data_IF_348265317360
#
_entry.id   IF_348265317360
#
_cell.length_a   1.000
_cell.length_b   1.000
_cell.length_c   1.000
_cell.angle_alpha   90.00
_cell.angle_beta   90.00
_cell.angle_gamma   90.00
#
_symmetry.space_group_name_H-M   'P 1'
#
loop_
_entity.id
_entity.type
_entity.pdbx_description
1 polymer ?
#
# COMPACT_ATOMS: atom_id res chain seq x y z
N UNK A 1 -14.71 19.93 42.16
CA UNK A 1 -12.94 20.20 42.55
C UNK A 1 -12.04 19.70 41.86
N UNK A 2 -11.14 20.46 41.49
CA UNK A 2 -9.98 20.15 40.83
C UNK A 2 -9.03 19.16 41.49
N UNK A 3 -9.24 18.01 40.92
CA UNK A 3 -8.55 16.86 41.78
C UNK A 3 -7.35 16.35 41.90
N UNK A 4 -6.49 17.38 42.16
CA UNK A 4 -5.16 17.41 42.38
C UNK A 4 -3.97 16.34 42.48
N UNK A 5 -4.82 15.43 43.79
CA UNK A 5 -4.31 14.35 43.18
C UNK A 5 -4.18 13.36 42.43
N UNK A 6 -5.00 13.47 42.03
CA UNK A 6 -5.28 12.54 40.30
C UNK A 6 -4.00 13.45 38.86
N UNK A 7 -4.43 14.73 39.03
CA UNK A 7 -3.20 15.07 38.63
C UNK A 7 -1.78 14.57 38.76
N UNK A 8 -1.55 14.63 40.01
CA UNK A 8 -0.51 14.58 40.52
C UNK A 8 0.42 13.25 40.11
N UNK A 9 -0.80 12.30 40.35
CA UNK A 9 -0.76 10.95 39.87
C UNK A 9 -0.60 10.41 38.50
N UNK A 10 -1.02 11.37 37.60
CA UNK A 10 -1.01 11.23 36.16
C UNK A 10 0.63 12.43 36.02
N UNK A 11 0.46 13.25 36.34
CA UNK A 11 1.71 13.79 35.99
C UNK A 11 3.05 12.52 36.44
N UNK A 12 3.29 11.50 37.42
CA UNK A 12 4.41 10.77 37.39
C UNK A 12 4.32 9.31 36.96
N UNK A 13 3.56 9.27 35.88
CA UNK A 13 3.06 7.99 34.41
C UNK A 13 4.41 8.81 33.23
N UNK A 14 4.53 7.61 32.26
CA UNK A 14 5.42 7.62 31.03
C UNK A 14 4.29 7.41 30.18
N UNK A 15 3.05 8.45 30.38
CA UNK A 15 2.17 8.34 29.33
C UNK A 15 2.06 9.88 28.50
N UNK A 16 2.14 9.74 27.51
CA UNK A 16 1.85 11.40 26.88
C UNK A 16 1.06 12.25 27.29
N UNK A 17 1.38 14.04 26.89
CA UNK A 17 0.43 14.80 27.37
C UNK A 17 -1.21 14.54 26.57
N UNK A 18 -1.51 13.99 25.44
CA UNK A 18 -2.96 13.42 25.41
C UNK A 18 -3.47 12.56 25.98
N UNK A 19 -2.55 11.57 26.45
CA UNK A 19 -3.32 10.50 27.17
C UNK A 19 -4.08 10.72 28.75
N UNK A 20 -2.56 11.72 28.92
CA UNK A 20 -3.21 12.89 30.36
C UNK A 20 -4.16 13.41 30.41
N UNK A 21 -4.21 14.44 29.16
CA UNK A 21 -5.69 14.88 29.08
C UNK A 21 -7.02 14.51 28.96
N UNK A 22 -6.93 13.05 27.92
CA UNK A 22 -7.79 12.27 27.74
C UNK A 22 -8.70 11.59 29.13
N UNK A 23 -7.35 11.26 30.23
CA UNK A 23 -7.74 10.59 31.60
C UNK A 23 -8.16 11.39 32.19
N UNK A 24 -7.62 12.42 32.40
CA UNK A 24 -8.30 13.84 33.05
C UNK A 24 -9.43 14.01 32.71
N UNK A 25 -10.20 14.11 31.44
CA UNK A 25 -11.44 14.60 30.73
C UNK A 25 -12.47 13.39 31.16
N UNK A 26 -12.01 11.94 31.32
CA UNK A 26 -12.73 10.80 32.11
C UNK A 26 -13.06 10.84 33.21
N UNK A 27 -11.74 11.11 33.64
CA UNK A 27 -11.89 11.31 35.34
C UNK A 27 -12.93 12.13 35.92
N UNK A 28 -13.19 13.22 35.52
CA UNK A 28 -14.06 14.47 36.14
C UNK A 28 -15.59 14.10 35.50
N UNK A 29 -15.79 13.19 34.48
CA UNK A 29 -17.06 12.93 34.11
C UNK A 29 -17.80 11.70 35.21
N UNK A 30 -16.55 10.88 36.24
CA UNK A 30 -16.80 10.36 37.36
C UNK A 30 -17.44 10.72 38.27
N UNK A 31 -18.33 9.87 38.89
CA UNK A 31 -18.55 9.70 39.90
C UNK A 31 -17.75 10.25 41.57
N UNK A 32 -18.38 10.83 42.35
CA UNK A 32 -17.28 10.67 43.01
C UNK A 32 -16.48 10.12 44.10
N UNK A 33 -17.90 8.87 44.33
CA UNK A 33 -17.57 7.76 44.85
C UNK A 33 -16.85 6.43 43.77
N UNK A 34 -16.59 6.97 42.24
CA UNK A 34 -15.62 6.18 41.51
C UNK A 34 -14.59 6.54 41.29
N UNK A 35 -14.67 8.06 41.44
CA UNK A 35 -13.25 8.67 41.65
C UNK A 35 -12.15 8.72 42.94
N UNK A 36 -12.63 8.76 43.83
CA UNK A 36 -12.57 7.93 45.81
C UNK A 36 -11.63 6.79 45.31
N UNK A 37 -12.48 5.61 44.90
CA UNK A 37 -11.86 4.61 44.32
C UNK A 37 -10.89 4.41 43.61
N UNK A 38 -10.44 5.00 42.38
CA UNK A 38 -9.46 5.07 41.55
C UNK A 38 -8.45 5.71 42.30
N UNK A 39 -8.58 6.85 42.77
CA UNK A 39 -7.16 7.73 43.48
C UNK A 39 -6.89 6.81 44.65
N UNK A 40 -7.68 6.10 45.62
CA UNK A 40 -7.33 4.57 46.39
C UNK A 40 -6.46 3.78 45.97
N UNK A 41 -7.00 3.16 44.72
CA UNK A 41 -6.42 1.81 43.89
C UNK A 41 -6.05 2.60 42.92
N UNK A 42 -4.82 3.18 43.13
CA UNK A 42 -4.54 4.21 41.52
C UNK A 42 -3.62 2.76 40.67
N UNK A 43 -2.67 2.19 41.30
CA UNK A 43 -1.85 1.46 40.90
C UNK A 43 -2.69 -0.11 39.96
N UNK A 44 -3.22 -0.12 40.33
CA UNK A 44 -4.25 -1.54 39.75
C UNK A 44 -5.16 -0.94 38.58
N UNK A 45 -5.30 0.35 38.66
CA UNK A 45 -5.87 1.02 37.44
C UNK A 45 -5.18 1.19 36.46
N UNK A 46 -3.95 2.03 36.57
CA UNK A 46 -2.73 2.50 35.81
C UNK A 46 -2.01 1.28 35.67
N UNK A 47 -1.91 -0.08 35.84
CA UNK A 47 -1.63 -1.12 35.71
C UNK A 47 -2.34 -1.66 34.63
N UNK A 48 -3.79 -1.47 34.71
CA UNK A 48 -4.87 -1.94 33.82
C UNK A 48 -4.54 -0.87 32.17
N UNK A 49 -4.56 0.24 32.60
CA UNK A 49 -4.26 1.44 31.79
C UNK A 49 -3.23 0.82 30.26
N UNK A 50 -2.31 0.56 31.19
CA UNK A 50 -0.79 0.34 30.94
C UNK A 50 -0.81 -0.84 29.70
N UNK A 51 -1.40 -1.80 30.52
CA UNK A 51 -1.79 -3.26 29.86
C UNK A 51 -2.49 -2.87 28.54
N UNK A 52 -4.02 -2.30 28.56
CA UNK A 52 -4.23 -1.68 27.70
C UNK A 52 -3.40 -0.73 26.97
N UNK A 53 -3.15 -0.10 26.70
CA UNK A 53 -2.29 0.72 26.00
C UNK A 53 -0.85 0.53 24.88
N UNK A 54 -0.67 -0.87 25.78
CA UNK A 54 0.64 -1.82 24.90
C UNK A 54 0.03 -2.52 23.75
N UNK A 55 -1.10 -3.49 24.38
CA UNK A 55 -1.61 -4.02 23.60
C UNK A 55 -2.27 -3.52 22.41
N UNK A 56 -2.74 -2.22 22.34
CA UNK A 56 -3.40 -1.71 21.35
C UNK A 56 -2.30 -0.82 20.56
N UNK A 57 -1.54 -0.87 20.88
CA UNK A 57 -0.16 0.08 20.13
C UNK A 57 0.23 -1.19 19.13
N UNK A 58 0.58 -2.20 19.92
CA UNK A 58 1.00 -3.69 19.24
C UNK A 58 0.47 -3.85 18.17
N UNK A 59 -0.87 -3.97 18.58
CA UNK A 59 -2.13 -4.09 17.14
C UNK A 59 -1.80 -2.92 16.24
N UNK A 60 -1.59 -1.71 16.45
CA UNK A 60 -1.77 -0.69 15.59
C UNK A 60 -0.31 -1.30 14.85
N UNK A 61 1.08 -1.42 15.40
CA UNK A 61 1.90 -1.57 14.80
C UNK A 61 2.31 -2.65 13.83
N UNK A 62 1.12 -3.69 14.11
CA UNK A 62 1.05 -5.02 13.37
C UNK A 62 0.27 -4.34 11.95
N UNK A 63 -0.58 -3.56 12.44
CA UNK A 63 -2.04 -3.63 11.23
C UNK A 63 -1.15 -2.42 10.36
N UNK A 64 -0.16 -1.84 11.03
CA UNK A 64 0.55 -0.74 10.19
C UNK A 64 1.54 -1.55 9.16
N UNK A 65 2.60 -2.47 9.58
CA UNK A 65 3.23 -3.51 9.14
C UNK A 65 2.70 -4.14 7.60
N UNK A 66 1.52 -4.75 8.16
CA UNK A 66 0.90 -5.39 6.94
C UNK A 66 0.43 -4.83 6.07
N UNK A 67 -0.43 -3.22 6.41
CA UNK A 67 -0.61 -2.53 5.41
C UNK A 67 0.54 -2.26 4.37
N UNK A 68 1.88 -1.87 4.63
CA UNK A 68 2.97 -1.68 4.17
C UNK A 68 3.27 -3.06 3.26
N UNK A 69 3.29 -3.79 3.30
CA UNK A 69 3.44 -5.16 3.11
C UNK A 69 2.02 -5.34 1.74
N UNK A 70 1.32 -5.07 2.32
CA UNK A 70 0.15 -5.31 0.70
C UNK A 70 0.23 -3.90 0.37
N UNK A 71 0.67 -2.87 0.52
CA UNK A 71 1.46 -2.10 -0.49
C UNK A 71 2.66 -1.79 -1.61
N UNK A 72 3.47 -2.75 -0.83
CA UNK A 72 4.58 -3.03 -1.67
C UNK A 72 4.07 -4.16 -2.23
N UNK A 73 3.13 -5.48 -2.30
CA UNK A 73 2.62 -6.02 -3.13
C UNK A 73 1.81 -5.60 -4.27
N UNK A 74 1.07 -4.83 -4.32
CA UNK A 74 0.79 -3.68 -5.11
C UNK A 74 1.66 -2.80 -6.04
N UNK A 75 2.28 -2.62 -5.14
CA UNK A 75 3.62 -2.04 -6.48
C UNK A 75 4.28 -2.86 -7.12
N UNK A 76 5.09 -3.74 -6.46
CA UNK A 76 5.62 -4.80 -7.40
C UNK A 76 4.88 -5.67 -8.34
N UNK A 77 3.09 -5.84 -7.93
CA UNK A 77 2.13 -6.69 -9.19
C UNK A 77 1.92 -5.02 -10.43
N UNK A 78 1.88 -4.37 -10.20
CA UNK A 78 1.76 -2.93 -10.59
C UNK A 78 2.60 -3.17 -11.91
N UNK A 79 4.07 -3.12 -11.46
CA UNK A 79 5.71 -3.10 -11.76
C UNK A 79 5.54 -4.30 -13.03
N UNK A 80 5.04 -5.26 -12.45
CA UNK A 80 5.33 -6.84 -13.16
C UNK A 80 4.42 -6.74 -14.21
N UNK A 81 3.04 -6.07 -14.02
CA UNK A 81 2.13 -5.75 -15.35
C UNK A 81 2.70 -5.15 -16.44
N UNK A 82 2.92 -3.72 -15.86
CA UNK A 82 3.64 -3.02 -16.47
C UNK A 82 4.95 -3.28 -17.56
N UNK A 83 5.83 -3.78 -16.85
CA UNK A 83 6.99 -4.71 -17.88
C UNK A 83 6.28 -5.70 -18.97
N UNK A 84 5.53 -6.58 -18.52
CA UNK A 84 4.71 -7.49 -19.31
C UNK A 84 3.68 -6.90 -20.36
N UNK A 85 3.24 -5.84 -20.63
CA UNK A 85 2.55 -5.06 -21.00
C UNK A 85 3.65 -4.44 -22.20
N UNK A 86 4.77 -3.93 -21.99
CA UNK A 86 5.79 -2.96 -22.61
C UNK A 86 6.42 -4.65 -23.60
N UNK A 87 7.12 -5.80 -22.75
CA UNK A 87 7.24 -6.79 -23.64
C UNK A 87 6.37 -7.31 -24.85
N UNK A 88 4.94 -7.16 -24.73
CA UNK A 88 3.98 -7.78 -25.50
C UNK A 88 3.98 -6.82 -26.37
N UNK A 89 3.87 -5.06 -26.52
CA UNK A 89 3.81 -4.23 -27.38
C UNK A 89 5.14 -4.08 -27.87
N UNK A 90 6.12 -4.65 -27.89
CA UNK A 90 7.44 -4.62 -28.43
C UNK A 90 7.22 -6.24 -29.18
N UNK A 91 7.16 -7.26 -28.87
CA UNK A 91 6.72 -8.35 -29.53
C UNK A 91 6.15 -8.26 -30.82
N UNK A 92 4.48 -7.53 -30.76
CA UNK A 92 3.26 -7.01 -31.53
C UNK A 92 4.03 -6.10 -32.50
N UNK A 93 5.04 -4.91 -32.20
CA UNK A 93 5.98 -4.31 -33.32
C UNK A 93 6.62 -4.92 -34.27
N UNK A 94 7.56 -5.98 -33.49
CA UNK A 94 8.23 -6.62 -34.39
C UNK A 94 7.50 -7.64 -35.20
N UNK A 95 6.79 -8.09 -34.94
CA UNK A 95 6.13 -9.21 -35.43
C UNK A 95 4.96 -8.14 -36.95
N UNK A 96 4.69 -7.15 -36.31
CA UNK A 96 3.97 -6.03 -37.62
C UNK A 96 5.12 -5.99 -38.39
N UNK A 97 6.01 -5.60 -38.00
CA UNK A 97 7.05 -5.33 -39.10
C UNK A 97 7.63 -5.96 -39.91
N UNK A 98 7.98 -8.01 -39.46
CA UNK A 98 8.44 -8.70 -40.04
C UNK A 98 7.15 -8.93 -41.39
N UNK A 99 5.90 -8.93 -40.73
CA UNK A 99 4.82 -8.94 -41.66
C UNK A 99 4.59 -7.40 -43.06
N UNK A 100 5.34 -6.72 -42.75
CA UNK A 100 5.31 -5.30 -43.79
C UNK A 100 6.85 -5.87 -44.83
N UNK A 101 7.78 -6.22 -44.09
CA UNK A 101 8.78 -7.00 -45.28
C UNK A 101 8.12 -7.78 -46.08
N UNK A 102 7.72 -8.58 -45.63
CA UNK A 102 7.26 -10.11 -46.22
C UNK A 102 6.51 -9.76 -46.70
N UNK A 103 5.41 -8.98 -46.85
CA UNK A 103 4.69 -8.51 -47.80
C UNK A 103 5.46 -7.35 -49.07
N UNK A 104 6.42 -6.78 -48.55
CA UNK A 104 6.85 -5.81 -49.70
C UNK A 104 7.93 -6.97 -50.27
N UNK A 105 8.55 -7.76 -49.57
CA UNK A 105 9.10 -8.95 -51.05
C UNK A 105 8.21 -9.62 -51.60
N UNK A 106 6.69 -10.20 -51.28
CA UNK A 106 6.56 -10.53 -51.93
C UNK A 106 6.00 -9.69 -53.14
N UNK A 107 5.55 -8.95 -52.98
CA UNK A 107 4.95 -8.11 -54.28
C UNK A 107 6.02 -7.14 -55.29
N UNK A 108 7.17 -7.06 -54.31
CA UNK A 108 8.68 -7.00 -55.02
C UNK A 108 8.64 -8.22 -56.50
N UNK A 109 8.66 -9.34 -55.35
CA UNK A 109 8.84 -10.64 -56.49
C UNK A 109 7.76 -10.71 -57.46
N UNK A 110 6.71 -10.37 -57.23
CA UNK A 110 5.31 -10.22 -57.79
C UNK A 110 5.67 -9.21 -59.56
N UNK A 111 5.96 -8.14 -59.19
CA UNK A 111 6.69 -7.25 -60.04
C UNK A 111 7.70 -7.56 -61.21
N UNK A 112 9.27 -8.45 -60.20
CA UNK A 112 9.78 -9.21 -60.87
C UNK A 112 9.45 -10.05 -61.58
N UNK A 113 8.78 -11.05 -61.59
CA UNK A 113 8.20 -12.13 -62.09
C UNK A 113 6.84 -11.62 -63.87
N UNK A 114 6.29 -10.58 -63.01
CA UNK A 114 5.52 -9.70 -64.74
C UNK A 114 6.42 -9.31 -65.42
N UNK A 115 7.74 -8.38 -65.26
CA UNK A 115 8.12 -7.95 -66.13
C UNK A 115 9.50 -9.41 -66.77
N UNK A 116 9.63 -10.22 -65.80
CA UNK A 116 10.05 -11.48 -66.73
C UNK A 116 9.28 -12.01 -68.27
N UNK A 117 7.93 -12.24 -67.47
CA UNK A 117 6.91 -12.90 -68.63
C UNK A 117 6.72 -11.68 -70.01
N UNK A 118 6.66 -9.98 -69.50
CA UNK A 118 6.55 -9.05 -70.29
C UNK A 118 7.89 -9.15 -71.45
N UNK A 119 9.06 -9.66 -71.28
CA UNK A 119 10.32 -9.39 -71.91
C UNK A 119 10.84 -10.77 -72.41
N UNK A 120 10.15 -11.43 -72.50
CA UNK A 120 9.51 -12.93 -73.45
C UNK A 120 8.69 -12.66 -74.44
N UNK A 121 9.25 -12.55 -75.42
CA UNK A 121 8.46 -12.86 -77.14
C UNK A 121 7.51 -13.90 -77.04
N UNK A 122 6.23 -13.59 -77.84
CA UNK A 122 5.42 -15.00 -77.85
C UNK A 122 6.29 -15.70 -79.44
N UNK A 123 6.76 -16.75 -78.77
CA UNK A 123 7.32 -17.78 -79.75
C UNK A 123 9.11 -17.78 -79.35
N UNK A 124 9.14 -18.95 -79.57
CA UNK A 124 11.04 -19.61 -79.45
C UNK A 124 10.87 -20.52 -78.89
#
# INVERSE_FOLDING_TARGET
MDNYKFTSFLAQTSLSTGEKYNLTIIFNTLTDDRKIEIIENWKKYYDKILSVHTSAEEEKQENIRITFAKINSLIDEALLRDEARKREETKQEKQKEEERKMTETYDMQRRLEQLRNIGRPPGG
#
